data_IF_349849716467
#
_entry.id   IF_349849716467
#
_cell.length_a   1.000
_cell.length_b   1.000
_cell.length_c   1.000
_cell.angle_alpha   90.00
_cell.angle_beta   90.00
_cell.angle_gamma   90.00
#
_symmetry.space_group_name_H-M   'P 1'
#
loop_
_entity.id
_entity.type
_entity.pdbx_description
1 polymer ?
#
# COMPACT_ATOMS: atom_id res chain seq x y z
N UNK A 1 28.30 32.74 4.60
CA UNK A 1 27.19 31.75 3.76
C UNK A 1 27.11 30.26 4.28
N UNK A 2 26.05 29.98 4.71
CA UNK A 2 26.31 28.63 5.43
C UNK A 2 25.28 28.09 4.16
N UNK A 3 26.24 26.89 3.88
CA UNK A 3 25.24 26.08 3.13
C UNK A 3 24.23 24.67 4.12
N UNK A 4 23.09 25.39 3.48
CA UNK A 4 22.52 24.19 4.04
C UNK A 4 22.38 22.53 3.08
N UNK A 5 22.72 21.57 3.36
CA UNK A 5 22.84 20.61 3.39
C UNK A 5 21.61 20.16 3.25
N UNK A 6 21.21 19.66 2.35
CA UNK A 6 19.58 18.42 2.18
C UNK A 6 19.87 17.77 2.66
N UNK A 7 19.48 16.80 3.86
CA UNK A 7 20.21 15.45 4.27
C UNK A 7 19.14 14.18 2.74
N UNK A 8 19.65 13.99 2.30
CA UNK A 8 18.83 12.71 1.18
C UNK A 8 17.50 11.85 2.31
N UNK A 9 16.65 12.22 1.49
CA UNK A 9 15.19 11.44 2.25
C UNK A 9 15.46 9.96 2.40
N UNK A 10 15.76 9.29 3.60
CA UNK A 10 15.71 8.06 4.06
C UNK A 10 14.67 7.50 3.27
N UNK A 11 15.10 5.75 2.65
CA UNK A 11 14.32 5.09 2.15
C UNK A 11 14.22 4.13 3.65
N UNK A 12 12.21 4.11 3.87
CA UNK A 12 12.10 3.65 4.81
C UNK A 12 10.35 3.15 4.71
N UNK A 13 10.02 1.93 4.78
CA UNK A 13 8.53 1.96 5.01
C UNK A 13 8.28 2.46 6.58
N UNK A 14 7.10 3.12 6.78
CA UNK A 14 6.38 3.46 8.19
C UNK A 14 5.11 2.77 8.01
N UNK A 15 4.63 2.92 9.49
CA UNK A 15 3.52 1.80 9.31
C UNK A 15 2.73 2.33 10.52
N UNK A 16 1.37 2.40 10.70
CA UNK A 16 1.11 3.46 11.95
C UNK A 16 -0.30 2.44 11.75
N UNK A 17 -1.04 2.96 12.88
CA UNK A 17 -2.75 2.74 12.97
C UNK A 17 -3.27 3.94 12.11
N UNK A 18 -4.47 3.70 11.93
CA UNK A 18 -5.21 4.92 10.85
C UNK A 18 -6.67 4.53 11.07
N UNK A 19 -7.69 5.67 10.96
CA UNK A 19 -8.74 5.57 10.71
C UNK A 19 -9.24 5.48 9.59
N UNK A 20 -10.19 4.58 8.83
CA UNK A 20 -10.91 4.81 7.51
C UNK A 20 -11.54 5.21 7.41
N UNK A 21 -11.76 5.97 5.61
CA UNK A 21 -12.25 6.65 5.33
C UNK A 21 -11.99 6.45 3.78
N UNK A 22 -13.00 6.14 2.72
CA UNK A 22 -13.20 6.27 1.35
C UNK A 22 -13.61 4.40 0.91
N UNK A 23 -13.62 4.52 -0.20
CA UNK A 23 -14.08 3.54 -0.77
C UNK A 23 -13.20 2.28 -1.01
N UNK A 24 -13.14 1.15 -0.09
CA UNK A 24 -12.56 -0.06 -0.36
C UNK A 24 -12.30 -0.88 -1.65
N UNK A 25 -10.70 -1.51 -1.87
CA UNK A 25 -10.83 -2.23 -2.87
C UNK A 25 -11.33 -3.39 -2.19
N UNK A 26 -12.27 -4.92 -3.11
CA UNK A 26 -12.17 -5.77 -2.71
C UNK A 26 -11.36 -6.86 -3.16
N UNK A 27 -11.38 -7.91 -2.58
CA UNK A 27 -10.17 -8.99 -3.22
C UNK A 27 -10.64 -9.70 -4.24
N UNK A 28 -12.14 -10.03 -4.82
CA UNK A 28 -13.06 -10.23 -5.89
C UNK A 28 -13.48 -9.21 -6.23
N UNK A 29 -13.51 -9.06 -7.49
CA UNK A 29 -14.20 -8.17 -8.57
C UNK A 29 -12.93 -7.19 -8.68
N UNK A 30 -12.02 -7.05 -9.95
CA UNK A 30 -11.21 -6.01 -10.08
C UNK A 30 -10.34 -5.29 -8.94
N UNK A 31 -10.13 -6.26 -8.23
CA UNK A 31 -9.32 -5.42 -6.88
C UNK A 31 -7.84 -5.57 -6.76
N UNK A 32 -7.62 -6.90 -5.76
CA UNK A 32 -6.17 -7.02 -5.79
C UNK A 32 -6.37 -8.51 -5.88
N UNK A 33 -6.76 -9.87 -5.65
CA UNK A 33 -6.90 -11.41 -6.22
C UNK A 33 -7.26 -12.05 -7.78
N UNK A 34 -6.12 -11.18 -8.64
CA UNK A 34 -6.24 -11.43 -10.35
C UNK A 34 -6.26 -10.38 -11.00
N UNK A 35 -6.81 -9.05 -9.89
CA UNK A 35 -6.90 -8.03 -10.84
C UNK A 35 -5.87 -6.90 -11.52
N UNK A 36 -6.36 -6.30 -11.94
CA UNK A 36 -5.27 -4.78 -12.35
C UNK A 36 -4.33 -4.29 -11.64
N UNK A 37 -4.78 -4.42 -10.18
CA UNK A 37 -3.79 -3.68 -9.50
C UNK A 37 -2.94 -4.80 -8.57
N UNK A 38 -3.28 -6.11 -8.09
CA UNK A 38 -2.34 -6.92 -7.70
C UNK A 38 -2.82 -8.40 -7.86
N UNK A 39 -2.05 -9.20 -8.18
CA UNK A 39 -2.13 -10.72 -7.76
C UNK A 39 -1.88 -11.41 -6.39
N UNK A 40 -2.33 -12.15 -5.97
CA UNK A 40 -2.53 -12.89 -4.94
C UNK A 40 -2.29 -14.46 -5.40
N UNK A 41 -1.31 -14.50 -4.44
CA UNK A 41 -0.63 -16.05 -4.14
C UNK A 41 -1.08 -16.49 -2.75
N UNK A 42 -1.15 -17.70 -2.41
CA UNK A 42 -1.46 -18.50 -1.02
C UNK A 42 -2.51 -17.56 -0.37
N UNK A 43 -2.77 -18.23 0.78
CA UNK A 43 -3.99 -17.64 1.45
C UNK A 43 -5.49 -18.36 1.07
N UNK A 44 -6.72 -17.61 1.49
CA UNK A 44 -8.01 -17.91 1.13
C UNK A 44 -8.81 -16.62 1.65
N UNK A 45 -9.56 -16.49 0.20
CA UNK A 45 -10.38 -15.49 0.31
C UNK A 45 -11.53 -16.24 0.59
N UNK A 46 -12.38 -15.29 2.05
CA UNK A 46 -13.50 -16.06 2.27
C UNK A 46 -14.36 -14.76 2.29
N UNK A 47 -16.16 -15.18 2.10
CA UNK A 47 -17.47 -14.30 2.12
C UNK A 47 -17.98 -14.46 3.28
N UNK A 48 -17.70 -15.45 4.31
CA UNK A 48 -18.43 -16.00 5.26
C UNK A 48 -17.23 -16.36 6.27
N UNK A 49 -17.60 -16.71 7.85
CA UNK A 49 -16.72 -16.89 8.81
C UNK A 49 -16.50 -18.40 8.69
N UNK A 50 -15.36 -19.05 9.30
CA UNK A 50 -14.89 -20.25 9.05
C UNK A 50 -14.17 -20.68 10.73
N UNK A 51 -14.33 -21.94 10.51
CA UNK A 51 -14.08 -22.55 12.04
C UNK A 51 -12.94 -21.92 12.59
N UNK A 52 -11.53 -21.36 11.53
CA UNK A 52 -10.23 -21.19 11.43
C UNK A 52 -9.99 -19.99 10.90
N UNK A 53 -11.07 -18.82 10.67
CA UNK A 53 -11.02 -17.53 10.30
C UNK A 53 -12.24 -16.98 10.28
N UNK A 54 -12.21 -15.68 10.86
CA UNK A 54 -13.40 -15.03 11.40
C UNK A 54 -13.38 -13.86 10.17
N UNK A 55 -14.60 -12.97 10.19
CA UNK A 55 -14.48 -11.79 9.42
C UNK A 55 -13.88 -10.96 10.33
N UNK A 56 -13.32 -9.92 10.05
CA UNK A 56 -13.24 -8.83 10.61
C UNK A 56 -13.74 -8.15 11.10
N UNK A 57 -13.68 -7.27 12.67
CA UNK A 57 -14.56 -6.55 12.84
C UNK A 57 -14.14 -5.15 11.99
N UNK A 58 -15.74 -4.75 11.51
CA UNK A 58 -15.63 -3.18 11.42
C UNK A 58 -15.33 -3.74 9.63
N UNK A 59 -15.22 -5.30 9.06
CA UNK A 59 -15.59 -5.21 7.33
C UNK A 59 -16.91 -4.43 6.69
N UNK A 60 -16.09 -3.46 5.84
CA UNK A 60 -17.57 -3.23 5.01
C UNK A 60 -18.76 -3.82 4.44
N UNK A 61 -20.14 -3.68 4.69
CA UNK A 61 -20.71 -5.00 4.02
C UNK A 61 -20.52 -5.27 2.55
N UNK A 62 -20.48 -6.56 2.20
CA UNK A 62 -20.38 -6.81 0.95
C UNK A 62 -18.98 -7.07 0.29
N UNK A 63 -17.76 -7.03 1.55
CA UNK A 63 -16.50 -6.98 1.35
C UNK A 63 -16.24 -8.85 1.53
N UNK A 64 -15.30 -9.12 0.92
CA UNK A 64 -14.36 -10.47 1.25
C UNK A 64 -13.29 -10.23 2.10
N UNK A 65 -12.84 -11.13 2.39
CA UNK A 65 -12.06 -10.93 3.54
C UNK A 65 -10.80 -11.93 3.35
N UNK A 66 -9.39 -11.59 3.38
CA UNK A 66 -8.26 -12.79 3.09
C UNK A 66 -7.86 -13.12 4.62
N UNK A 67 -7.48 -14.09 4.24
CA UNK A 67 -7.26 -15.36 5.72
C UNK A 67 -5.59 -16.01 5.13
N UNK A 68 -4.68 -15.64 5.90
CA UNK A 68 -3.56 -16.37 5.56
C UNK A 68 -2.97 -17.03 7.17
N UNK A 69 -2.79 -18.04 6.97
CA UNK A 69 -1.82 -19.10 7.86
C UNK A 69 -1.76 -20.65 7.31
N UNK A 70 -1.16 -21.87 8.61
CA UNK A 70 -0.99 -23.10 7.91
C UNK A 70 -2.25 -23.69 7.42
N UNK A 71 -3.07 -23.15 8.50
CA UNK A 71 -5.00 -23.80 8.31
C UNK A 71 -5.77 -22.74 7.39
N UNK A 72 -5.17 -21.92 6.98
CA UNK A 72 -6.39 -21.33 6.05
C UNK A 72 -5.90 -21.28 4.30
N UNK A 73 -4.60 -21.76 4.18
CA UNK A 73 -4.23 -21.98 2.95
C UNK A 73 -2.55 -21.05 2.82
N UNK A 74 -2.04 -21.29 3.25
CA UNK A 74 -0.62 -20.96 3.65
C UNK A 74 -0.33 -19.54 4.02
N UNK A 75 1.15 -18.99 4.17
CA UNK A 75 1.43 -17.32 4.23
C UNK A 75 0.39 -17.64 2.55
N UNK A 76 -0.18 -15.55 2.33
CA UNK A 76 -0.76 -15.26 1.44
C UNK A 76 0.36 -13.76 1.02
N UNK A 77 -0.04 -13.61 -0.48
CA UNK A 77 1.05 -12.58 -0.78
C UNK A 77 0.66 -11.79 -1.74
N UNK A 78 0.24 -10.33 -1.71
CA UNK A 78 -0.57 -9.33 -2.55
C UNK A 78 1.22 -9.16 -3.26
N UNK A 79 1.07 -9.40 -5.08
CA UNK A 79 2.05 -8.93 -5.40
C UNK A 79 1.95 -7.34 -6.64
N UNK A 80 1.85 -6.50 -6.19
CA UNK A 80 1.46 -5.30 -6.84
C UNK A 80 1.87 -5.22 -8.64
N UNK A 81 0.72 -4.90 -9.70
CA UNK A 81 1.56 -4.87 -11.00
C UNK A 81 2.13 -3.63 -11.18
N UNK A 82 1.80 -2.22 -10.26
CA UNK A 82 2.43 -1.58 -10.27
C UNK A 82 2.42 -0.90 -8.84
N UNK A 83 3.90 -0.12 -8.65
CA UNK A 83 4.38 -0.37 -7.28
C UNK A 83 3.28 0.95 -6.73
N UNK A 84 3.38 0.85 -5.08
CA UNK A 84 2.37 1.78 -4.32
C UNK A 84 3.47 2.68 -3.58
N UNK A 85 2.75 3.69 -3.28
CA UNK A 85 3.36 4.91 -2.17
C UNK A 85 2.43 4.15 -0.92
N UNK A 86 1.72 3.94 -1.08
CA UNK A 86 1.03 3.59 -0.09
C UNK A 86 -0.24 2.27 0.38
N UNK A 87 0.06 1.47 1.00
CA UNK A 87 -0.86 0.20 0.97
C UNK A 87 -1.60 0.54 2.74
N UNK A 88 -2.97 -0.13 2.94
CA UNK A 88 -3.45 0.00 3.99
C UNK A 88 -4.38 -1.43 4.01
N UNK A 89 -5.05 -2.01 5.16
CA UNK A 89 -6.12 -2.72 5.68
C UNK A 89 -6.77 -2.49 6.52
N UNK A 90 -7.91 -2.91 6.55
CA UNK A 90 -8.60 -3.62 8.45
C UNK A 90 -7.97 -4.97 8.52
N UNK A 91 -7.14 -4.76 9.95
CA UNK A 91 -6.51 -5.99 10.42
C UNK A 91 -7.68 -6.57 11.42
N UNK A 92 -7.97 -7.80 11.90
CA UNK A 92 -9.18 -8.55 12.53
C UNK A 92 -8.43 -9.24 13.28
N UNK A 93 -8.73 -9.78 14.62
CA UNK A 93 -8.20 -10.09 15.60
C UNK A 93 -6.67 -10.64 15.95
N UNK A 94 -6.02 -8.91 16.11
CA UNK A 94 -4.77 -8.48 15.89
C UNK A 94 -4.44 -9.60 16.95
N UNK A 95 -2.80 -10.70 16.51
CA UNK A 95 -2.44 -10.87 17.79
C UNK A 95 -0.87 -11.20 16.95
N UNK A 96 -0.14 -12.03 18.66
CA UNK A 96 1.38 -12.04 18.62
C UNK A 96 1.95 -13.54 17.36
N UNK A 97 1.28 -13.78 16.64
CA UNK A 97 1.48 -15.00 15.74
C UNK A 97 1.44 -14.37 14.37
N UNK A 98 0.83 -12.93 14.45
CA UNK A 98 0.57 -12.18 12.89
C UNK A 98 1.63 -11.12 12.46
N UNK A 99 2.34 -11.45 11.27
CA UNK A 99 3.47 -11.07 10.68
C UNK A 99 2.79 -10.36 9.24
N UNK A 100 2.96 -8.96 9.59
CA UNK A 100 3.00 -8.31 7.91
C UNK A 100 3.88 -7.97 7.35
N UNK A 101 5.28 -8.68 6.19
CA UNK A 101 6.06 -8.15 6.00
C UNK A 101 5.82 -7.40 4.52
N UNK A 102 6.32 -6.27 4.38
CA UNK A 102 6.51 -5.17 3.61
C UNK A 102 7.35 -5.27 2.75
N UNK A 103 7.38 -5.45 1.15
CA UNK A 103 8.27 -5.14 0.41
C UNK A 103 8.47 -4.02 -0.35
N UNK A 104 9.58 -3.40 -0.36
CA UNK A 104 10.07 -2.48 -1.42
C UNK A 104 10.98 -2.46 -1.99
N UNK A 105 11.42 -1.64 -2.56
CA UNK A 105 12.33 -0.87 -3.62
C UNK A 105 13.89 -1.40 -2.78
N UNK A 106 13.75 -0.87 -1.29
CA UNK A 106 15.20 -0.73 -0.93
C UNK A 106 15.29 -1.62 0.38
N UNK A 107 14.20 -2.89 1.08
CA UNK A 107 14.37 -3.94 1.26
C UNK A 107 12.77 -4.50 1.85
N UNK A 108 12.49 -5.11 2.91
CA UNK A 108 11.66 -5.78 3.26
C UNK A 108 11.34 -5.50 5.09
N UNK A 109 10.15 -4.96 4.99
CA UNK A 109 10.37 -4.00 6.40
C UNK A 109 8.90 -5.25 7.25
N UNK A 110 9.20 -5.84 8.06
CA UNK A 110 8.24 -6.21 9.25
C UNK A 110 7.49 -5.92 10.02
N UNK A 111 6.34 -6.49 10.81
CA UNK A 111 5.15 -5.49 10.85
C UNK A 111 4.61 -6.21 12.07
N UNK A 112 4.29 -6.05 13.66
CA UNK A 112 3.32 -6.78 14.00
C UNK A 112 2.20 -5.39 15.06
N UNK A 113 1.42 -6.38 15.52
CA UNK A 113 0.35 -5.55 16.26
C UNK A 113 1.19 -4.77 17.56
N UNK A 114 2.12 -5.08 17.84
CA UNK A 114 2.88 -4.64 19.07
C UNK A 114 3.72 -3.70 18.22
N UNK A 115 4.28 -3.84 17.22
CA UNK A 115 5.19 -2.91 16.65
C UNK A 115 4.58 -1.51 16.24
N UNK A 116 3.34 -2.18 15.90
CA UNK A 116 2.12 -1.03 15.38
C UNK A 116 1.37 -0.03 16.38
N UNK A 117 1.81 -0.50 17.33
CA UNK A 117 0.96 0.11 18.92
C UNK A 117 -0.27 -0.07 18.92
N UNK A 118 -0.90 -1.07 18.50
CA UNK A 118 -2.57 -2.01 18.72
C UNK A 118 -2.53 -1.77 20.06
N UNK A 119 -4.03 -1.48 20.66
CA UNK A 119 -4.44 -1.51 22.00
C UNK A 119 -5.11 -2.77 22.62
N UNK A 120 -5.22 -3.50 21.26
CA UNK A 120 -5.70 -4.97 21.62
C UNK A 120 -5.13 -5.82 20.65
N UNK A 121 -4.00 -7.20 21.03
CA UNK A 121 -3.46 -7.93 20.05
C UNK A 121 -3.27 -9.56 20.83
N UNK A 122 -4.75 -9.89 21.16
CA UNK A 122 -4.60 -11.29 21.80
C UNK A 122 -5.54 -11.99 20.91
N UNK A 123 -6.16 -11.50 19.55
CA UNK A 123 -6.73 -12.40 19.00
C UNK A 123 -8.33 -12.06 19.25
N UNK A 124 -8.91 -10.92 20.01
CA UNK A 124 -10.06 -11.02 20.26
C UNK A 124 -10.53 -10.63 18.81
N UNK A 125 -11.47 -12.15 18.41
CA UNK A 125 -12.36 -11.60 17.16
C UNK A 125 -13.18 -10.14 17.13
N UNK A 126 -13.85 -9.62 18.04
CA UNK A 126 -14.72 -8.53 18.25
C UNK A 126 -13.81 -7.00 17.86
N UNK A 127 -12.82 -6.93 17.79
CA UNK A 127 -11.50 -6.09 17.63
C UNK A 127 -11.01 -6.31 16.07
N UNK A 128 -10.90 -4.85 15.67
CA UNK A 128 -9.97 -4.77 14.23
C UNK A 128 -9.91 -3.31 14.46
N UNK A 129 -8.77 -3.33 13.65
CA UNK A 129 -8.04 -1.74 13.28
C UNK A 129 -7.26 -1.35 11.91
N UNK A 130 -7.58 -0.71 11.38
CA UNK A 130 -6.93 -0.15 10.45
C UNK A 130 -5.93 0.13 10.43
N UNK A 131 -4.57 -0.35 9.41
CA UNK A 131 -3.55 0.12 9.30
C UNK A 131 -3.17 0.64 7.90
N UNK A 132 -1.76 1.75 8.24
CA UNK A 132 -1.69 2.15 6.53
C UNK A 132 -0.27 1.91 6.71
N UNK A 133 0.72 1.92 5.66
CA UNK A 133 2.15 1.56 5.55
C UNK A 133 2.54 2.73 4.43
N UNK A 134 3.15 3.43 4.74
CA UNK A 134 3.74 4.42 3.53
C UNK A 134 5.34 4.51 3.65
N UNK A 135 5.28 4.38 1.88
CA UNK A 135 7.04 4.18 1.70
C UNK A 135 7.27 5.84 1.20
N UNK A 136 8.91 6.09 2.14
CA UNK A 136 9.58 7.32 1.66
C UNK A 136 9.70 7.82 0.39
N UNK A 137 10.06 8.98 0.52
CA UNK A 137 10.10 9.68 -0.74
C UNK A 137 10.88 9.21 -2.11
N UNK A 138 11.53 8.35 -1.83
CA UNK A 138 12.63 7.62 -3.24
C UNK A 138 12.04 6.54 -3.19
N UNK A 139 11.29 5.85 -2.10
CA UNK A 139 11.10 4.10 -2.14
C UNK A 139 9.32 3.88 -2.54
N UNK A 140 9.10 2.81 -2.99
CA UNK A 140 8.01 2.25 -3.48
C UNK A 140 8.16 0.91 -2.78
N UNK A 141 6.46 0.12 -2.81
CA UNK A 141 5.66 -0.37 -2.27
C UNK A 141 5.37 -1.31 -3.10
N UNK A 142 6.08 -2.91 -2.80
CA UNK A 142 5.74 -4.15 -4.42
C UNK A 142 5.36 -5.03 -3.97
N UNK A 143 5.56 -5.45 -2.82
CA UNK A 143 4.48 -6.51 -2.27
C UNK A 143 4.48 -6.79 -0.75
N UNK A 144 3.29 -7.28 -0.61
CA UNK A 144 2.78 -7.29 1.16
C UNK A 144 3.15 -8.97 1.26
N UNK A 145 3.10 -9.43 2.35
CA UNK A 145 2.75 -10.63 2.78
C UNK A 145 2.04 -10.63 4.11
N UNK A 146 1.31 -11.60 4.10
CA UNK A 146 -0.03 -12.00 5.31
C UNK A 146 0.95 -13.56 5.84
N UNK A 147 1.72 -13.67 7.10
CA UNK A 147 1.69 -14.56 7.67
C UNK A 147 1.19 -14.50 9.20
N UNK A 148 0.97 -16.10 9.46
CA UNK A 148 0.93 -16.30 10.58
C UNK A 148 1.26 -17.66 11.09
N UNK A 149 2.10 -17.88 12.47
CA UNK A 149 2.57 -19.34 12.83
C UNK A 149 1.82 -19.93 14.01
N UNK A 150 0.55 -19.42 14.31
CA UNK A 150 -0.66 -20.18 14.72
C UNK A 150 -0.36 -21.09 14.05
N UNK A 151 -1.56 -22.21 14.66
CA UNK A 151 -1.73 -23.46 13.74
C UNK A 151 -2.75 -24.06 14.03
N UNK A 152 -3.83 -22.69 14.11
CA UNK A 152 -4.98 -22.77 14.26
C UNK A 152 -5.93 -21.91 13.50
N UNK A 153 -5.47 -20.70 13.93
CA UNK A 153 -6.14 -19.35 13.02
C UNK A 153 -5.32 -18.50 12.87
N UNK A 154 -6.09 -17.97 11.62
CA UNK A 154 -5.52 -17.09 10.34
C UNK A 154 -5.30 -15.56 10.96
N UNK A 155 -4.18 -15.12 10.26
CA UNK A 155 -4.12 -13.47 9.97
C UNK A 155 -5.41 -13.11 8.79
N UNK A 156 -6.59 -12.24 9.52
CA UNK A 156 -7.66 -12.11 8.84
C UNK A 156 -7.39 -10.48 8.37
N UNK A 157 -7.48 -10.19 6.73
CA UNK A 157 -7.69 -9.03 6.73
C UNK A 157 -8.74 -8.80 5.74
N UNK A 158 -8.93 -7.02 5.34
CA UNK A 158 -10.28 -7.35 4.50
C UNK A 158 -10.12 -5.05 4.61
N UNK A 159 -11.29 -4.60 3.58
CA UNK A 159 -10.96 -3.29 3.74
C UNK A 159 -10.14 -2.54 3.15
N UNK A 160 -9.68 -3.49 1.74
CA UNK A 160 -7.72 -2.97 1.27
C UNK A 160 -7.92 -1.34 0.99
N UNK A 161 -6.89 -0.46 0.84
CA UNK A 161 -6.61 0.45 0.12
C UNK A 161 -5.16 1.03 -0.54
N UNK A 162 -5.16 1.14 -1.42
CA UNK A 162 -3.82 1.81 -2.02
C UNK A 162 -4.27 3.10 -2.73
N UNK A 163 -1.95 3.40 -3.19
CA UNK A 163 -2.36 4.61 -3.86
C UNK A 163 -0.76 4.15 -4.54
N UNK A 164 -1.09 4.63 -6.15
CA UNK A 164 -0.12 3.88 -6.99
C UNK A 164 0.46 5.64 -6.71
N UNK A 165 2.24 4.76 -7.05
CA UNK A 165 3.16 6.12 -7.58
C UNK A 165 2.58 6.57 -9.05
N UNK A 166 2.41 7.65 -9.27
CA UNK A 166 2.50 8.13 -10.59
C UNK A 166 3.59 7.55 -11.40
N UNK A 167 3.73 6.87 -12.58
CA UNK A 167 4.35 6.87 -13.87
C UNK A 167 5.17 7.51 -14.42
N UNK A 168 6.52 7.47 -13.90
CA UNK A 168 7.74 8.17 -14.47
C UNK A 168 7.28 8.38 -16.26
N UNK A 169 6.34 8.34 -16.56
CA UNK A 169 6.31 8.28 -18.38
C UNK A 169 5.35 9.51 -18.13
N UNK A 170 4.53 9.65 -17.36
CA UNK A 170 3.92 10.71 -16.73
C UNK A 170 4.53 12.02 -16.43
N UNK A 171 5.12 11.82 -15.66
CA UNK A 171 6.31 12.60 -15.19
C UNK A 171 7.21 13.09 -16.45
N UNK A 172 7.81 12.30 -16.85
CA UNK A 172 8.33 13.07 -18.24
C UNK A 172 7.82 13.27 -19.37
N UNK A 173 6.56 12.64 -19.73
CA UNK A 173 5.70 13.49 -20.19
C UNK A 173 5.32 15.68 -20.10
N UNK A 174 4.90 15.50 -18.74
CA UNK A 174 4.30 16.72 -18.14
C UNK A 174 6.61 17.57 -18.12
N UNK A 175 7.20 17.01 -17.89
CA UNK A 175 8.77 17.80 -18.28
C UNK A 175 8.82 18.10 -19.83
N UNK A 176 8.72 17.24 -20.96
CA UNK A 176 8.65 17.45 -22.23
C UNK A 176 7.37 18.29 -22.69
N UNK A 177 6.36 18.23 -22.10
CA UNK A 177 5.26 19.16 -22.23
C UNK A 177 5.18 20.95 -21.87
N UNK A 178 6.02 20.90 -20.77
CA UNK A 178 6.33 22.38 -20.07
C UNK A 178 7.82 22.63 -20.46
N UNK A 179 8.59 21.82 -20.69
CA UNK A 179 9.98 21.94 -21.40
C UNK A 179 9.25 22.87 -22.95
N UNK A 180 8.94 22.01 -23.77
CA UNK A 180 8.38 22.59 -24.96
C UNK A 180 8.02 23.98 -24.94
N UNK A 181 6.83 23.92 -24.32
CA UNK A 181 6.17 24.94 -23.68
C UNK A 181 6.97 26.69 -23.57
N UNK A 182 7.61 26.05 -22.22
CA UNK A 182 9.01 27.30 -22.19
C UNK A 182 9.78 27.36 -23.11
N UNK A 183 10.24 26.46 -24.03
CA UNK A 183 11.22 26.88 -24.91
C UNK A 183 10.04 27.77 -26.35
N UNK A 184 9.42 27.55 -26.74
CA UNK A 184 8.48 27.99 -27.56
C UNK A 184 8.23 29.63 -26.67
N UNK A 185 7.53 29.83 -25.83
CA UNK A 185 7.90 30.62 -25.30
C UNK A 185 9.20 31.75 -25.27
N UNK A 186 10.79 31.17 -25.30
CA UNK A 186 11.83 31.68 -24.94
C UNK A 186 12.12 32.42 -26.29
N UNK A 187 11.81 31.57 -27.45
CA UNK A 187 12.05 31.64 -28.91
C UNK A 187 11.09 32.51 -29.91
N UNK A 188 9.80 32.91 -29.27
CA UNK A 188 8.99 34.08 -29.40
C UNK A 188 9.39 35.17 -29.09
N UNK A 189 9.83 35.46 -27.56
CA UNK A 189 10.46 36.85 -27.12
C UNK A 189 11.79 37.28 -28.50
N UNK A 190 12.34 36.21 -28.79
CA UNK A 190 13.48 36.61 -29.81
C UNK A 190 13.35 37.19 -30.87
N UNK A 191 12.05 37.05 -31.27
CA UNK A 191 11.58 37.76 -32.59
C UNK A 191 11.01 38.77 -32.83
N UNK A 192 10.13 39.06 -31.25
CA UNK A 192 9.97 40.79 -31.60
C UNK A 192 11.25 41.34 -30.97
N UNK A 193 12.12 41.17 -30.65
CA UNK A 193 13.53 42.42 -30.52
C UNK A 193 14.33 42.41 -32.01
N UNK A 194 14.13 42.13 -33.20
CA UNK A 194 14.47 42.24 -34.26
C UNK A 194 13.48 43.49 -35.07
N UNK A 195 12.32 42.97 -34.69
CA UNK A 195 11.18 44.16 -35.55
C UNK A 195 10.74 45.52 -34.97
N UNK A 196 11.71 45.98 -33.77
CA UNK A 196 12.18 47.59 -33.03
C UNK A 196 13.60 48.14 -33.63
N UNK A 197 14.35 47.49 -34.59
CA UNK A 197 15.40 48.05 -35.17
C UNK A 197 15.47 48.13 -36.53
N UNK A 198 14.34 48.98 -37.16
CA UNK A 198 14.35 49.46 -38.54
C UNK A 198 13.96 50.51 -38.57
#
# INVERSE_FOLDING_TARGET
>A
MAALSAVPAQAEVTGSLSSATGPFLTLSDAGLNGGTIATLSGGTVYSEDKPIADIPAGTAPGTNFLAAGPSSGQVATLTFTAPLRSFGFLWGSPDWYNRLSVKSDFGVYNFTASSLGFPVSNGDQSFGQYVRFVAGAADQIRSVTFANSSQIDAFEVSNFQVSAVPDPATWATMIIGFGAIGFAMRASRRKGTRLARA
#
